data_IF_258682230160
#
_entry.id   IF_258682230160
#
_cell.length_a   1.000
_cell.length_b   1.000
_cell.length_c   1.000
_cell.angle_alpha   90.00
_cell.angle_beta   90.00
_cell.angle_gamma   90.00
#
_symmetry.space_group_name_H-M   'P 1'
#
loop_
_entity.id
_entity.type
_entity.pdbx_description
1 polymer ?
#
# COMPACT_ATOMS: atom_id res chain seq x y z
N UNK A 1 4.25 -11.98 -4.94
CA UNK A 1 3.83 -10.52 -4.71
C UNK A 1 2.73 -9.52 -4.84
N UNK A 2 1.72 -9.58 -3.72
CA UNK A 2 0.65 -8.49 -4.21
C UNK A 2 0.92 -7.73 -5.15
N UNK A 3 -0.15 -6.74 -5.98
CA UNK A 3 -0.10 -5.85 -6.79
C UNK A 3 -1.22 -5.27 -6.73
N UNK A 4 -0.98 -4.06 -6.99
CA UNK A 4 -2.26 -3.04 -6.81
C UNK A 4 -2.49 -1.12 -7.56
N UNK A 5 -3.17 -0.78 -7.05
CA UNK A 5 -3.33 0.81 -7.23
C UNK A 5 -3.49 1.28 -6.47
N UNK A 6 -3.00 2.24 -5.64
CA UNK A 6 -3.31 3.42 -4.77
C UNK A 6 -4.65 4.09 -5.38
N UNK A 7 -5.74 3.54 -3.98
CA UNK A 7 -7.13 4.16 -4.54
C UNK A 7 -7.48 5.82 -3.82
N UNK A 8 -6.48 5.78 -2.86
CA UNK A 8 -6.66 7.24 -2.19
C UNK A 8 -5.51 7.19 -1.33
N UNK A 9 -4.90 8.47 -0.67
CA UNK A 9 -3.84 8.99 0.23
C UNK A 9 -4.02 10.18 0.98
N UNK A 10 -3.74 9.87 2.33
CA UNK A 10 -3.91 11.26 3.09
C UNK A 10 -2.97 11.64 3.70
N UNK A 11 -1.68 12.30 2.72
CA UNK A 11 -0.58 12.82 2.93
C UNK A 11 -0.32 12.90 4.50
N UNK A 12 -1.20 13.78 5.06
CA UNK A 12 -1.04 14.34 6.72
C UNK A 12 -1.56 13.40 7.70
N UNK A 13 -1.95 12.18 7.33
CA UNK A 13 -2.08 11.08 8.34
C UNK A 13 -1.16 9.97 7.34
N UNK A 14 -0.71 10.28 6.53
CA UNK A 14 0.79 9.30 6.17
C UNK A 14 0.06 7.99 6.03
N UNK A 15 -1.56 7.70 5.24
CA UNK A 15 -1.75 6.56 5.30
C UNK A 15 -2.74 6.30 4.16
N UNK A 16 -3.37 5.84 3.65
CA UNK A 16 -3.75 5.33 2.10
C UNK A 16 -4.76 3.97 1.98
N UNK A 17 -4.66 3.72 0.43
CA UNK A 17 -5.32 2.47 0.69
C UNK A 17 -5.02 1.96 -0.85
N UNK A 18 -4.93 0.71 -1.04
CA UNK A 18 -4.18 -0.43 -2.15
C UNK A 18 -5.34 -0.92 -2.31
N UNK A 19 -6.16 -0.99 -3.98
CA UNK A 19 -6.91 -1.91 -4.49
C UNK A 19 -6.16 -2.93 -5.27
N UNK A 20 -7.17 -4.04 -5.39
CA UNK A 20 -6.28 -5.43 -6.35
C UNK A 20 -6.36 -5.04 -7.73
N UNK A 21 -5.57 -5.48 -8.72
CA UNK A 21 -6.53 -5.03 -10.04
C UNK A 21 -7.63 -5.78 -10.18
N UNK A 22 -8.12 -6.08 -9.50
CA UNK A 22 -9.90 -6.99 -9.78
C UNK A 22 -10.84 -6.18 -9.39
N UNK A 23 -9.86 -5.34 -8.25
CA UNK A 23 -11.23 -4.50 -7.08
C UNK A 23 -11.57 -5.09 -6.20
N UNK A 24 -11.38 -6.64 -6.08
CA UNK A 24 -11.73 -7.45 -5.08
C UNK A 24 -11.25 -7.13 -3.52
N UNK A 25 -10.11 -6.67 -3.50
CA UNK A 25 -9.76 -7.11 -1.98
C UNK A 25 -8.90 -5.60 -1.77
N UNK A 26 -8.79 -5.06 -0.94
CA UNK A 26 -7.81 -4.05 -0.48
C UNK A 26 -7.45 -3.98 0.68
N UNK A 27 -6.19 -3.20 0.27
CA UNK A 27 -5.22 -3.01 1.94
C UNK A 27 -4.67 -1.70 2.28
N UNK A 28 -4.55 -1.35 3.75
CA UNK A 28 -4.14 -0.05 4.16
C UNK A 28 -2.72 0.03 3.91
N UNK A 29 -2.39 1.50 3.95
CA UNK A 29 -1.03 1.37 4.19
C UNK A 29 -1.09 2.57 5.61
N UNK A 30 -0.12 1.70 6.18
CA UNK A 30 0.32 2.40 6.85
C UNK A 30 1.55 3.54 7.20
N UNK A 31 1.72 4.05 8.32
CA UNK A 31 2.97 5.39 8.66
C UNK A 31 4.44 4.44 8.22
N UNK A 32 4.72 3.23 8.91
CA UNK A 32 5.64 2.38 9.25
C UNK A 32 5.88 1.60 7.43
N UNK A 33 4.88 1.41 6.68
CA UNK A 33 5.25 0.99 5.24
C UNK A 33 5.79 2.28 4.51
N UNK A 34 4.82 2.98 4.75
CA UNK A 34 6.05 4.28 4.10
C UNK A 34 7.21 4.95 4.42
N UNK A 35 7.61 4.63 5.85
CA UNK A 35 9.17 5.08 6.38
C UNK A 35 9.57 3.76 5.47
N UNK A 36 9.50 2.91 5.47
CA UNK A 36 10.35 1.65 5.35
C UNK A 36 10.94 1.88 3.42
N UNK A 37 10.39 1.93 2.90
CA UNK A 37 10.23 2.40 1.80
C UNK A 37 10.12 3.72 0.76
N UNK A 38 11.20 4.59 2.07
CA UNK A 38 11.22 6.36 2.15
C UNK A 38 9.91 6.77 1.09
N UNK A 39 9.01 6.47 1.55
CA UNK A 39 7.79 7.48 0.14
C UNK A 39 7.34 8.27 1.29
N UNK A 40 6.73 9.62 0.69
CA UNK A 40 6.21 11.05 1.33
C UNK A 40 4.59 10.83 0.82
N UNK A 41 4.40 10.49 -0.44
CA UNK A 41 3.35 10.19 -0.95
C UNK A 41 3.17 9.43 -2.14
N UNK A 42 1.59 8.89 -2.37
CA UNK A 42 1.04 7.95 -3.93
C UNK A 42 0.04 9.31 -4.28
N UNK A 43 -0.18 9.04 -5.72
CA UNK A 43 -1.01 9.96 -6.37
C UNK A 43 -2.11 8.36 -6.47
N UNK A 44 -3.28 9.04 -6.39
CA UNK A 44 -4.59 7.96 -7.38
C UNK A 44 -4.17 7.21 -8.26
N UNK A 45 -4.44 6.15 -8.66
CA UNK A 45 -3.86 4.88 -9.59
C UNK A 45 -2.49 4.91 -9.59
N UNK A 46 -1.82 5.08 -8.71
CA UNK A 46 -0.38 4.86 -8.59
C UNK A 46 -0.17 3.50 -8.66
N UNK A 47 0.83 2.65 -9.58
CA UNK A 47 0.73 0.88 -9.45
C UNK A 47 1.98 0.81 -8.27
N UNK A 48 1.33 -0.66 -7.96
CA UNK A 48 2.62 -0.76 -6.49
C UNK A 48 2.66 -1.96 -6.16
N UNK A 49 4.04 -2.65 -5.78
CA UNK A 49 4.15 -4.18 -5.50
C UNK A 49 4.13 -4.14 -3.96
N UNK A 50 3.80 -4.81 -3.00
CA UNK A 50 4.45 -5.50 -2.10
C UNK A 50 3.99 -6.24 -1.43
N UNK A 51 4.51 -6.70 0.11
CA UNK A 51 4.51 -7.70 0.47
C UNK A 51 3.32 -7.65 1.59
N UNK A 52 2.27 -8.67 1.97
CA UNK A 52 1.08 -9.06 2.85
C UNK A 52 1.90 -9.49 4.46
N UNK A 53 1.78 -9.27 5.84
CA UNK A 53 2.39 -9.72 6.79
C UNK A 53 1.03 -9.63 7.61
N UNK A 54 0.89 -10.72 7.99
CA UNK A 54 -0.33 -10.78 9.21
C UNK A 54 0.47 -10.90 10.46
N UNK A 55 -0.37 -9.93 11.26
CA UNK A 55 0.37 -9.28 12.86
C UNK A 55 -1.36 -9.48 13.90
N UNK A 56 -1.03 -9.61 14.83
CA UNK A 56 -2.23 -9.58 15.46
C UNK A 56 -3.18 -9.46 15.28
N UNK A 57 -4.04 -10.39 13.87
CA UNK A 57 -4.98 -10.63 13.08
C UNK A 57 -5.03 -8.96 12.68
N UNK A 58 -3.98 -8.69 12.23
CA UNK A 58 -4.22 -7.40 11.29
C UNK A 58 -3.48 -7.75 10.22
N UNK A 59 -3.68 -7.26 8.60
CA UNK A 59 -2.75 -7.26 7.57
C UNK A 59 -2.01 -6.27 7.52
N UNK A 60 -1.24 -6.03 7.43
CA UNK A 60 -0.35 -4.72 6.65
C UNK A 60 0.80 -5.15 5.55
N UNK A 61 0.72 -4.09 4.95
CA UNK A 61 1.64 -3.78 3.99
C UNK A 61 2.84 -3.51 4.71
N UNK A 62 3.40 -4.27 3.93
CA UNK A 62 5.13 -4.14 4.19
C UNK A 62 6.34 -4.02 2.38
N UNK A 63 7.46 -3.83 2.63
CA UNK A 63 8.18 -3.97 1.27
C UNK A 63 7.70 -3.45 0.27
N UNK A 64 7.07 -2.16 0.60
CA UNK A 64 6.03 -1.33 -0.59
C UNK A 64 7.55 -0.75 -1.69
N UNK A 65 7.31 -1.41 -3.35
CA UNK A 65 7.40 -0.65 -4.07
C UNK A 65 6.65 -0.02 -5.44
N UNK A 66 7.40 0.78 -5.98
CA UNK A 66 6.03 1.62 -7.19
C UNK A 66 6.49 0.62 -8.33
N UNK A 67 5.47 0.64 -8.90
CA UNK A 67 5.87 -0.05 -10.67
C UNK A 67 5.32 -1.80 -10.03
N UNK A 68 4.79 -2.36 -11.32
CA UNK A 68 4.62 -3.89 -10.99
C UNK A 68 6.06 -4.71 -11.22
N UNK A 69 5.94 -5.57 -10.70
CA UNK A 69 6.91 -6.97 -10.52
C UNK A 69 7.10 -7.42 -11.95
#
# INVERSE_FOLDING_TARGET
MPQGSVKEYDVNARTGTIVSDDGATSWSIDPVAMDQGMFRFFRTGQRVTFDVVERDGETLVRNLRIGLA
#
